data_IF_769632243401
#
_entry.id   IF_769632243401
#
_cell.length_a   1.000
_cell.length_b   1.000
_cell.length_c   1.000
_cell.angle_alpha   90.00
_cell.angle_beta   90.00
_cell.angle_gamma   90.00
#
_symmetry.space_group_name_H-M   'P 1'
#
loop_
_entity.id
_entity.type
_entity.pdbx_description
1 polymer ?
#
# COMPACT_ATOMS: atom_id res chain seq x y z
N UNK A 1 -29.44 -20.46 -6.20
CA UNK A 1 -28.15 -19.16 -6.23
C UNK A 1 -27.98 -18.15 -4.65
N UNK A 2 -28.87 -18.41 -4.32
CA UNK A 2 -29.07 -17.81 -2.18
C UNK A 2 -27.82 -18.22 -1.91
N UNK A 3 -27.57 -20.00 -1.65
CA UNK A 3 -26.67 -20.56 -0.75
C UNK A 3 -25.62 -20.00 -1.63
N UNK A 4 -25.11 -19.55 -3.04
CA UNK A 4 -24.05 -19.34 -3.50
C UNK A 4 -23.63 -17.98 -3.05
N UNK A 5 -24.33 -16.91 -2.90
CA UNK A 5 -24.60 -15.78 -2.45
C UNK A 5 -23.88 -15.57 -0.92
N UNK A 6 -24.97 -16.97 -0.22
CA UNK A 6 -24.45 -16.84 1.03
C UNK A 6 -22.76 -17.07 1.47
N UNK A 7 -22.13 -18.23 0.58
CA UNK A 7 -21.02 -18.23 0.92
C UNK A 7 -20.01 -17.51 0.20
N UNK A 8 -20.37 -16.19 -0.62
CA UNK A 8 -19.28 -15.69 -0.95
C UNK A 8 -19.78 -14.58 -0.52
N UNK A 9 -20.44 -14.06 0.52
CA UNK A 9 -20.77 -13.30 2.00
C UNK A 9 -19.73 -13.15 2.51
N UNK A 10 -19.92 -14.84 3.30
CA UNK A 10 -19.12 -15.36 4.43
C UNK A 10 -17.94 -15.54 4.10
N UNK A 11 -17.38 -16.07 2.68
CA UNK A 11 -15.85 -15.46 2.38
C UNK A 11 -15.47 -14.21 2.36
N UNK A 12 -16.08 -13.30 1.33
CA UNK A 12 -15.73 -11.43 1.87
C UNK A 12 -15.62 -11.05 3.03
N UNK A 13 -16.50 -11.42 3.94
CA UNK A 13 -16.06 -11.02 5.42
C UNK A 13 -15.31 -11.44 5.74
N UNK A 14 -14.75 -12.53 5.72
CA UNK A 14 -13.58 -13.99 6.79
C UNK A 14 -12.14 -12.97 5.71
N UNK A 15 -12.02 -12.60 4.69
CA UNK A 15 -11.29 -11.99 4.19
C UNK A 15 -11.03 -10.57 4.55
N UNK A 16 -11.93 -9.61 4.73
CA UNK A 16 -12.10 -8.57 5.00
C UNK A 16 -11.38 -8.42 6.73
N UNK A 17 -11.91 -9.82 7.34
CA UNK A 17 -11.33 -9.64 9.09
C UNK A 17 -10.04 -9.99 8.59
N UNK A 18 -9.74 -10.98 8.11
CA UNK A 18 -8.11 -11.36 7.81
C UNK A 18 -7.59 -9.96 7.67
N UNK A 19 -8.23 -9.07 6.94
CA UNK A 19 -7.48 -8.08 6.21
C UNK A 19 -7.34 -6.70 6.97
N UNK A 20 -8.15 -6.86 8.11
CA UNK A 20 -8.29 -5.47 8.78
C UNK A 20 -7.15 -6.26 10.10
N UNK A 21 -7.07 -7.57 10.37
CA UNK A 21 -6.22 -7.69 11.61
C UNK A 21 -4.90 -7.69 11.38
N UNK A 22 -4.49 -8.16 9.96
CA UNK A 22 -3.13 -8.00 9.20
C UNK A 22 -2.58 -6.39 9.12
N UNK A 23 -3.87 -5.58 8.72
CA UNK A 23 -3.48 -4.22 8.89
C UNK A 23 -3.03 -3.55 10.13
N UNK A 24 -3.73 -3.83 11.15
CA UNK A 24 -3.44 -3.65 12.16
C UNK A 24 -2.19 -3.98 13.42
N UNK A 25 -1.75 -4.79 12.88
CA UNK A 25 -0.60 -6.11 13.04
C UNK A 25 0.67 -5.25 12.20
N UNK A 26 0.30 -5.29 10.96
CA UNK A 26 1.74 -4.64 10.10
C UNK A 26 1.76 -3.08 10.28
N UNK A 27 0.55 -2.49 10.68
CA UNK A 27 0.43 -0.54 10.25
C UNK A 27 1.72 -0.25 10.98
N UNK A 28 2.02 -0.75 12.01
CA UNK A 28 3.24 -0.01 13.22
C UNK A 28 4.46 -0.52 12.29
N UNK A 29 4.77 -1.94 11.65
CA UNK A 29 5.65 -2.49 11.54
C UNK A 29 6.14 -1.58 9.76
N UNK A 30 5.53 -1.53 8.95
CA UNK A 30 5.43 -0.80 8.03
C UNK A 30 5.37 0.68 8.16
N UNK A 31 5.27 1.53 8.84
CA UNK A 31 5.79 2.59 9.39
C UNK A 31 7.13 3.04 9.47
N UNK A 32 7.31 2.14 10.47
CA UNK A 32 8.99 1.79 11.13
C UNK A 32 9.79 1.46 10.01
N UNK A 33 9.51 0.85 9.00
CA UNK A 33 10.44 0.25 7.57
C UNK A 33 9.99 1.48 6.84
N UNK A 34 9.20 2.01 6.69
CA UNK A 34 9.04 3.54 5.91
C UNK A 34 9.90 4.57 6.34
N UNK A 35 10.07 4.67 7.56
CA UNK A 35 10.96 5.98 8.51
C UNK A 35 12.46 5.46 8.51
N UNK A 36 12.78 4.17 8.86
CA UNK A 36 13.83 3.52 8.29
C UNK A 36 14.52 3.85 7.11
N UNK A 37 13.60 3.31 5.88
CA UNK A 37 14.02 3.49 4.73
C UNK A 37 14.19 5.03 4.19
N UNK A 38 13.55 5.79 4.64
CA UNK A 38 13.53 7.36 4.77
C UNK A 38 15.43 7.47 4.77
N UNK A 39 15.28 7.34 5.94
CA UNK A 39 16.68 7.98 6.78
C UNK A 39 17.73 7.50 5.91
N UNK A 40 17.48 5.87 5.83
CA UNK A 40 18.74 5.30 4.88
C UNK A 40 19.06 5.81 3.50
N UNK A 41 17.97 6.12 3.38
CA UNK A 41 18.41 7.16 1.52
C UNK A 41 18.74 7.86 1.38
N UNK A 42 18.25 9.06 2.58
CA UNK A 42 18.91 10.23 3.10
C UNK A 42 20.23 10.22 3.07
N UNK A 43 20.67 9.56 3.86
CA UNK A 43 22.06 9.29 4.74
C UNK A 43 22.85 8.68 3.12
N UNK A 44 22.73 8.11 2.49
CA UNK A 44 23.35 6.84 1.12
C UNK A 44 23.92 7.97 0.34
N UNK A 45 22.29 8.83 -0.20
CA UNK A 45 22.65 10.07 -0.73
C UNK A 45 23.03 11.06 -0.70
N UNK A 46 23.87 11.66 0.31
CA UNK A 46 24.33 12.46 1.15
C UNK A 46 25.80 12.05 0.92
N UNK A 47 26.28 10.69 1.29
CA UNK A 47 27.74 9.90 1.21
C UNK A 47 27.90 9.83 -0.32
N UNK A 48 27.20 9.65 -0.89
CA UNK A 48 27.15 9.53 -2.70
C UNK A 48 27.67 10.96 -3.16
N UNK A 49 27.53 12.02 -2.70
CA UNK A 49 27.50 13.48 -3.11
C UNK A 49 28.61 14.01 -2.59
N UNK A 50 29.21 13.51 -1.82
CA UNK A 50 30.60 14.53 -0.90
C UNK A 50 31.64 13.37 -0.90
N UNK A 51 31.34 11.82 -0.72
CA UNK A 51 32.64 10.97 -1.28
C UNK A 51 32.61 10.04 -2.59
N UNK A 52 33.59 10.79 -3.53
CA UNK A 52 33.58 10.14 -4.68
C UNK A 52 35.44 9.62 -4.92
N UNK A 53 36.09 9.83 -3.78
CA UNK A 53 37.56 9.41 -4.23
C UNK A 53 37.73 7.97 -4.55
N UNK A 54 36.82 7.13 -3.94
CA UNK A 54 36.89 5.87 -4.56
C UNK A 54 35.79 5.20 -4.93
N UNK A 55 36.45 4.58 -6.23
CA UNK A 55 35.17 4.02 -7.18
C UNK A 55 34.89 3.16 -6.99
N UNK A 56 35.55 1.82 -6.20
CA UNK A 56 35.00 0.58 -5.97
C UNK A 56 33.65 0.86 -4.89
N UNK A 57 34.29 1.99 -3.85
CA UNK A 57 33.00 2.33 -2.83
C UNK A 57 31.86 2.69 -3.26
N UNK A 58 32.26 3.98 -4.07
CA UNK A 58 31.03 4.58 -4.93
C UNK A 58 30.11 3.41 -5.69
N UNK A 59 30.69 2.62 -6.58
CA UNK A 59 29.66 1.33 -6.56
C UNK A 59 29.02 0.76 -6.11
N UNK A 60 29.81 0.44 -4.89
CA UNK A 60 28.80 -0.10 -3.88
C UNK A 60 27.98 -0.13 -3.02
N UNK A 61 28.05 1.81 -2.88
CA UNK A 61 27.23 2.68 -2.23
C UNK A 61 26.02 2.91 -3.42
N UNK A 62 25.97 3.34 -4.74
CA UNK A 62 25.24 3.62 -5.83
C UNK A 62 24.28 2.19 -5.36
N UNK A 63 24.80 1.08 -5.61
CA UNK A 63 24.10 -0.04 -5.51
C UNK A 63 23.23 -0.70 -4.40
N UNK A 64 23.62 0.07 -3.20
CA UNK A 64 23.06 -0.50 -2.50
C UNK A 64 21.53 1.13 -1.84
N UNK A 65 21.88 2.48 -2.55
CA UNK A 65 20.69 3.13 -2.26
C UNK A 65 19.61 2.34 -3.53
N UNK A 66 20.48 2.19 -4.92
CA UNK A 66 19.26 1.51 -5.36
C UNK A 66 18.07 0.70 -5.04
N UNK A 67 19.25 -0.40 -4.71
CA UNK A 67 18.55 -1.66 -3.81
C UNK A 67 17.32 -1.13 -2.72
N UNK A 68 17.52 0.09 -2.16
CA UNK A 68 17.00 0.12 -0.74
C UNK A 68 15.61 1.10 -1.72
N UNK A 69 15.76 2.04 -2.81
CA UNK A 69 14.99 2.29 -3.58
C UNK A 69 14.02 1.43 -3.62
N UNK A 70 14.73 0.71 -4.74
CA UNK A 70 13.54 -0.42 -5.25
C UNK A 70 12.97 -1.13 -3.87
N UNK A 71 13.45 -1.58 -2.99
CA UNK A 71 12.51 -2.09 -1.85
C UNK A 71 11.49 -1.06 -1.55
N UNK A 72 11.47 0.02 -1.05
CA UNK A 72 10.44 0.91 -0.81
C UNK A 72 9.46 1.04 -1.89
N UNK A 73 9.85 1.06 -3.07
CA UNK A 73 9.41 1.08 -4.14
C UNK A 73 7.95 -0.23 -4.30
N UNK A 74 8.76 -1.19 -4.38
CA UNK A 74 8.16 -2.25 -4.18
C UNK A 74 7.08 -2.66 -2.81
N UNK A 75 7.15 -2.50 -1.61
CA UNK A 75 6.39 -2.16 -0.54
C UNK A 75 5.24 -1.47 -1.12
N UNK A 76 5.73 0.12 -1.55
CA UNK A 76 4.32 1.09 -2.11
C UNK A 76 3.35 0.15 -3.23
N UNK A 77 4.01 -0.41 -3.93
CA UNK A 77 3.27 -1.24 -5.03
C UNK A 77 2.38 -1.33 -4.66
N UNK A 78 2.84 -2.60 -3.57
CA UNK A 78 2.17 -3.84 -3.12
C UNK A 78 0.90 -3.33 -2.37
N UNK A 79 1.21 -1.99 -1.34
CA UNK A 79 0.18 -1.51 -0.80
C UNK A 79 -0.87 -0.79 -1.43
N UNK A 80 -0.34 -0.32 -2.74
CA UNK A 80 -1.49 0.13 -4.13
C UNK A 80 -1.92 -0.99 -4.69
N UNK A 81 -1.02 -1.51 -5.20
CA UNK A 81 -2.26 -3.13 -5.53
C UNK A 81 -3.18 -3.41 -4.55
N UNK A 82 -3.50 -3.89 -3.26
CA UNK A 82 -3.57 -4.40 -2.33
C UNK A 82 -5.23 -3.16 -2.43
N UNK A 83 -5.02 -2.29 -2.15
CA UNK A 83 -6.04 -1.00 -1.89
C UNK A 83 -6.49 -0.89 -3.57
N UNK A 84 -6.45 -1.43 -4.47
CA UNK A 84 -6.82 -1.29 -5.80
C UNK A 84 -7.98 -2.46 -5.99
N UNK A 85 -7.21 -3.34 -5.85
CA UNK A 85 -8.24 -4.98 -6.02
C UNK A 85 -9.14 -4.82 -4.70
N UNK A 86 -9.51 -4.35 -3.15
CA UNK A 86 -10.18 -3.86 -2.74
C UNK A 86 -11.09 -3.24 -3.37
N UNK A 87 -11.18 -2.42 -4.12
CA UNK A 87 -11.87 -1.78 -4.43
C UNK A 87 -13.05 -2.28 -5.74
N UNK A 88 -11.66 -2.44 -6.36
CA UNK A 88 -12.16 -3.76 -7.50
C UNK A 88 -13.57 -4.68 -7.34
N UNK A 89 -13.36 -5.02 -5.93
CA UNK A 89 -14.80 -6.45 -5.05
C UNK A 89 -15.85 -5.64 -5.33
N UNK A 90 -16.17 -4.38 -4.87
CA UNK A 90 -17.15 -3.18 -5.10
C UNK A 90 -17.61 -2.93 -6.34
N UNK A 91 -16.86 -2.98 -7.32
CA UNK A 91 -17.44 -2.88 -8.95
C UNK A 91 -17.78 -3.71 -9.73
N UNK A 92 -16.94 -5.05 -9.52
CA UNK A 92 -17.44 -6.84 -9.76
C UNK A 92 -18.91 -6.87 -9.28
N UNK A 93 -19.36 -6.77 -7.86
CA UNK A 93 -20.72 -6.70 -7.29
C UNK A 93 -21.58 -5.77 -7.48
N UNK A 94 -21.06 -4.58 -8.04
CA UNK A 94 -22.11 -3.51 -9.28
C UNK A 94 -22.44 -4.07 -10.79
N UNK A 95 -21.69 -4.76 -11.23
CA UNK A 95 -21.80 -5.24 -12.40
C UNK A 95 -22.55 -6.78 -12.91
N UNK A 96 -22.98 -7.11 -11.17
CA UNK A 96 -24.06 -8.50 -11.48
C UNK A 96 -25.37 -7.49 -11.54
N UNK A 97 -26.30 -8.43 -12.21
CA UNK A 97 -27.64 -8.34 -12.49
C UNK A 97 -28.57 -7.86 -11.59
N UNK A 98 -28.27 -7.23 -10.65
CA UNK A 98 -29.52 -7.31 -9.46
C UNK A 98 -30.46 -7.03 -9.86
N UNK A 99 -30.23 -6.27 -10.63
CA UNK A 99 -31.95 -5.75 -11.00
C UNK A 99 -33.25 -6.64 -11.00
N UNK A 100 -32.65 -7.91 -11.44
CA UNK A 100 -33.58 -9.12 -11.55
C UNK A 100 -33.71 -10.00 -10.43
N UNK A 101 -33.36 -9.59 -9.30
CA UNK A 101 -33.17 -10.05 -8.03
C UNK A 101 -34.26 -10.03 -7.13
N UNK A 102 -34.49 -10.97 -6.01
CA UNK A 102 -35.27 -10.52 -4.86
C UNK A 102 -34.77 -9.93 -3.94
N UNK A 103 -35.24 -8.89 -3.49
CA UNK A 103 -35.00 -8.07 -2.74
C UNK A 103 -34.41 -8.05 -1.59
N UNK A 104 -34.39 -9.55 -0.50
CA UNK A 104 -33.50 -10.33 -0.21
C UNK A 104 -32.32 -9.95 -0.27
N UNK A 105 -31.98 -10.57 -1.60
CA UNK A 105 -30.50 -10.83 -2.42
C UNK A 105 -29.79 -9.28 -2.97
N UNK A 106 -30.98 -8.13 -3.30
CA UNK A 106 -30.50 -6.93 -3.41
C UNK A 106 -29.78 -6.04 -2.16
N UNK A 107 -30.85 -6.30 -1.12
CA UNK A 107 -30.20 -5.74 0.42
C UNK A 107 -29.11 -6.15 0.82
N UNK A 108 -28.74 -7.87 0.58
CA UNK A 108 -27.46 -8.35 0.77
C UNK A 108 -26.16 -7.81 0.03
N UNK A 109 -26.43 -7.93 -1.26
CA UNK A 109 -25.44 -7.31 -1.96
C UNK A 109 -25.05 -5.93 -1.80
N UNK A 110 -26.57 -4.81 -1.63
CA UNK A 110 -25.78 -3.33 -1.07
C UNK A 110 -25.06 -3.60 0.31
N UNK A 111 -25.20 -4.23 1.30
CA UNK A 111 -24.22 -4.27 2.74
C UNK A 111 -23.09 -4.71 1.86
N UNK A 112 -22.74 -5.70 1.11
CA UNK A 112 -21.79 -6.01 0.57
C UNK A 112 -20.95 -5.18 0.00
N UNK A 113 -21.83 -4.43 -1.13
CA UNK A 113 -21.01 -3.35 -1.57
C UNK A 113 -20.72 -2.16 -0.57
N UNK A 114 -21.35 -1.69 0.47
CA UNK A 114 -21.35 -0.64 1.38
C UNK A 114 -19.63 -1.20 2.43
N UNK A 115 -19.81 -2.08 2.98
CA UNK A 115 -18.79 -2.93 3.38
C UNK A 115 -17.63 -3.15 2.66
N UNK A 116 -17.61 -3.73 1.18
CA UNK A 116 -16.06 -3.47 0.28
C UNK A 116 -15.42 -1.66 -0.05
N UNK A 117 -16.56 -0.70 0.26
CA UNK A 117 -16.22 0.42 -0.10
C UNK A 117 -15.19 0.85 1.40
N UNK A 118 -15.29 0.01 2.41
CA UNK A 118 -14.34 0.53 3.43
C UNK A 118 -12.98 -0.12 3.18
N UNK A 119 -12.56 0.41 2.20
CA UNK A 119 -10.92 0.33 1.59
C UNK A 119 -10.00 -0.95 2.77
N UNK A 120 -9.67 -2.06 2.50
CA UNK A 120 -8.65 -2.56 3.00
C UNK A 120 -7.40 -1.78 2.45
N UNK A 121 -6.85 -0.28 3.28
CA UNK A 121 -6.70 0.95 2.77
C UNK A 121 -5.32 0.16 3.65
N UNK A 122 -4.41 -0.73 3.47
CA UNK A 122 -2.90 -0.85 3.85
C UNK A 122 -2.08 0.72 4.70
N UNK A 123 -2.81 1.60 5.70
CA UNK A 123 -2.34 2.91 6.54
C UNK A 123 -1.05 2.28 7.38
N UNK A 124 -0.09 3.46 7.28
CA UNK A 124 0.80 3.03 7.90
C UNK A 124 0.31 3.83 8.91
N UNK A 125 -0.30 3.65 10.11
CA UNK A 125 -0.71 3.73 11.10
C UNK A 125 -1.30 5.44 11.16
N UNK A 126 -2.54 5.37 9.97
CA UNK A 126 -3.04 6.57 10.10
C UNK A 126 -2.00 7.80 9.50
N UNK A 127 -1.06 7.80 9.49
CA UNK A 127 -0.13 9.05 8.74
C UNK A 127 -0.08 9.19 7.21
N UNK A 128 -0.26 8.34 6.80
CA UNK A 128 -0.19 8.35 4.82
C UNK A 128 -0.76 6.41 4.82
N UNK A 129 -1.47 6.77 3.87
CA UNK A 129 -1.51 5.51 3.02
C UNK A 129 -0.40 5.34 1.77
N UNK A 130 -0.16 3.51 2.29
CA UNK A 130 0.81 3.27 1.01
C UNK A 130 0.50 3.27 -0.09
N UNK A 131 1.11 4.61 -1.01
CA UNK A 131 0.90 4.67 -2.32
C UNK A 131 1.48 5.28 -3.00
N UNK A 132 1.77 4.84 -4.38
CA UNK A 132 2.83 5.63 -5.47
C UNK A 132 2.76 7.07 -4.74
N UNK A 133 2.14 7.91 -4.71
CA UNK A 133 1.96 9.41 -4.02
C UNK A 133 2.63 9.56 -2.94
N UNK A 134 2.73 8.86 -1.86
CA UNK A 134 3.66 8.61 -0.67
C UNK A 134 4.55 8.85 -1.11
N UNK A 135 5.24 7.68 -1.52
CA UNK A 135 6.95 7.33 -2.34
C UNK A 135 6.94 8.61 -2.63
N UNK A 136 6.45 9.45 -3.89
CA UNK A 136 7.16 10.28 -4.80
C UNK A 136 7.02 11.73 -4.05
N UNK A 137 6.10 11.82 -2.87
CA UNK A 137 6.24 12.83 -1.55
C UNK A 137 7.55 12.45 -0.91
N UNK A 138 7.73 10.99 -0.36
CA UNK A 138 9.30 11.41 0.19
C UNK A 138 10.39 11.28 -0.70
N UNK A 139 10.29 11.12 -1.66
CA UNK A 139 11.22 11.48 -2.74
C UNK A 139 11.63 12.71 -3.00
N UNK A 140 10.81 13.40 -2.84
CA UNK A 140 10.45 14.95 -3.37
C UNK A 140 11.57 15.45 -1.88
N UNK A 141 11.02 15.19 -0.75
CA UNK A 141 11.13 15.68 0.35
C UNK A 141 12.63 15.23 1.06
N UNK A 142 12.86 14.48 0.08
CA UNK A 142 14.77 13.59 0.50
C UNK A 142 15.49 14.57 -0.55
N UNK A 143 14.75 14.99 -1.89
CA UNK A 143 15.60 15.81 -2.77
C UNK A 143 15.66 17.24 -2.53
N UNK A 144 14.55 17.56 -1.78
CA UNK A 144 14.83 18.72 -0.89
C UNK A 144 15.49 19.00 -0.16
N UNK A 145 15.92 18.03 0.93
CA UNK A 145 16.15 18.14 2.30
C UNK A 145 18.08 18.04 1.88
N UNK A 146 18.08 17.01 0.69
CA UNK A 146 19.54 16.91 0.02
C UNK A 146 19.98 18.62 -0.61
N UNK A 147 19.36 19.08 -1.50
CA UNK A 147 19.64 20.06 -2.08
C UNK A 147 19.90 21.40 -0.98
N UNK A 148 19.08 21.34 0.43
CA UNK A 148 19.44 22.35 1.49
C UNK A 148 20.40 22.01 2.55
N UNK A 149 21.35 20.78 2.47
CA UNK A 149 22.31 20.46 2.62
C UNK A 149 23.62 20.38 2.03
N UNK A 150 23.09 20.55 0.81
CA UNK A 150 24.43 20.66 -0.36
C UNK A 150 25.06 22.44 -0.08
#
# INVERSE_FOLDING_TARGET
ALDRLRSCIIRHQSVLQSADSIQELFSASILAQVTVSMVIICVTAYQLAFETKDLVRFISMLAYFLCMTLQLFLYCYQGNQLSEESTQVAGAAYETPWWYCPAEFKRSLLMMMTRSRRMARVSAAGFTTLSLSAFMSIMKASYTFFTVLR
#
